data_IF_596575407020
#
_entry.id   IF_596575407020
#
_cell.length_a   1.000
_cell.length_b   1.000
_cell.length_c   1.000
_cell.angle_alpha   90.00
_cell.angle_beta   90.00
_cell.angle_gamma   90.00
#
_symmetry.space_group_name_H-M   'P 1'
#
loop_
_entity.id
_entity.type
_entity.pdbx_description
1 polymer ?
#
# COMPACT_ATOMS: atom_id res chain seq x y z
N UNK A 1 22.62 4.27 8.53
CA UNK A 1 21.66 4.70 7.79
C UNK A 1 20.60 5.13 8.91
N UNK A 2 19.82 6.58 8.78
CA UNK A 2 18.85 6.98 9.93
C UNK A 2 17.76 5.93 9.29
N UNK A 3 17.01 5.93 10.78
CA UNK A 3 15.64 4.62 10.48
C UNK A 3 14.56 5.70 9.80
N UNK A 4 14.71 6.75 9.83
CA UNK A 4 13.67 7.83 9.15
C UNK A 4 13.78 7.41 7.23
N UNK A 5 15.03 6.83 6.84
CA UNK A 5 15.38 7.11 5.59
C UNK A 5 14.70 6.08 5.05
N UNK A 6 14.63 4.51 6.00
CA UNK A 6 14.46 3.16 5.51
C UNK A 6 12.74 3.83 5.74
N UNK A 7 12.18 4.20 6.33
CA UNK A 7 10.52 4.37 6.39
C UNK A 7 9.96 5.01 5.00
N UNK A 8 10.41 5.97 4.15
CA UNK A 8 10.51 6.48 3.31
C UNK A 8 10.81 5.61 2.51
N UNK A 9 11.98 4.76 2.10
CA UNK A 9 12.35 3.70 1.14
C UNK A 9 11.15 2.74 1.05
N UNK A 10 10.87 2.12 2.44
CA UNK A 10 9.25 1.28 2.13
C UNK A 10 8.16 1.75 1.96
N UNK A 11 7.62 2.75 2.23
CA UNK A 11 6.90 3.46 1.87
C UNK A 11 6.37 3.72 0.52
N UNK A 12 7.83 4.49 -0.15
CA UNK A 12 8.03 4.60 -1.63
C UNK A 12 7.74 3.17 -2.51
N UNK A 13 8.71 2.15 -2.56
CA UNK A 13 8.54 1.07 -2.91
C UNK A 13 7.63 0.38 -2.78
N UNK A 14 6.71 0.00 -1.57
CA UNK A 14 4.93 -0.08 -1.12
C UNK A 14 4.29 0.36 -2.26
N UNK A 15 4.17 2.01 -2.90
CA UNK A 15 3.66 2.67 -3.52
C UNK A 15 3.83 2.30 -5.02
N UNK A 16 5.11 2.19 -4.84
CA UNK A 16 5.48 1.71 -6.64
C UNK A 16 4.83 0.57 -6.80
N UNK A 17 5.01 -0.57 -5.96
CA UNK A 17 4.38 -2.27 -6.23
C UNK A 17 2.79 -1.77 -6.10
N UNK A 18 2.36 -0.85 -5.78
CA UNK A 18 1.07 -1.21 -5.93
C UNK A 18 0.52 -0.44 -6.99
N UNK A 19 1.23 0.57 -7.78
CA UNK A 19 0.82 0.85 -8.90
C UNK A 19 1.12 0.20 -10.22
N UNK A 20 2.21 -0.54 -10.07
CA UNK A 20 3.10 -1.40 -10.73
C UNK A 20 1.75 -2.68 -11.03
N UNK A 21 1.27 -3.38 -10.01
CA UNK A 21 0.58 -4.05 -9.61
C UNK A 21 -0.96 -3.86 -10.10
N UNK A 22 -1.34 -2.71 -10.11
CA UNK A 22 -2.85 -2.46 -11.10
C UNK A 22 -2.34 -1.87 -12.52
N UNK A 23 -1.29 -1.60 -12.89
CA UNK A 23 -0.62 -1.10 -13.99
C UNK A 23 -0.54 -2.46 -15.42
N UNK A 24 0.51 -3.23 -14.42
CA UNK A 24 1.31 -4.87 -15.09
C UNK A 24 -0.54 -5.57 -15.81
N UNK A 25 -0.42 -5.60 -16.73
CA UNK A 25 -1.10 -6.58 -17.87
C UNK A 25 -0.94 -8.18 -17.55
N UNK A 26 -1.38 -8.12 -16.40
CA UNK A 26 -0.99 -9.73 -15.54
C UNK A 26 -2.20 -10.41 -14.76
N UNK A 27 -3.21 -9.85 -15.48
CA UNK A 27 -4.42 -10.02 -13.94
C UNK A 27 -5.09 -11.14 -15.24
N UNK A 28 -6.40 -12.35 -14.87
CA UNK A 28 -6.73 -13.02 -15.69
C UNK A 28 -7.81 -13.01 -16.90
N UNK A 29 -7.54 -11.77 -16.50
CA UNK A 29 -8.97 -11.15 -17.67
C UNK A 29 -7.86 -10.78 -19.09
N UNK A 30 -6.83 -10.77 -19.06
CA UNK A 30 -5.63 -10.60 -19.95
C UNK A 30 -5.67 -9.45 -20.28
N UNK A 31 -5.28 -8.40 -19.32
CA UNK A 31 -5.12 -7.06 -19.05
C UNK A 31 -4.75 -6.47 -17.95
N UNK A 32 -4.68 -5.32 -17.87
CA UNK A 32 -4.41 -4.57 -16.27
C UNK A 32 -6.27 -4.72 -15.58
N UNK A 33 -6.03 -4.89 -13.57
CA UNK A 33 -7.20 -4.58 -13.24
C UNK A 33 -8.00 -3.46 -14.01
N UNK A 34 -7.50 -2.38 -14.36
CA UNK A 34 -8.09 -1.01 -14.76
C UNK A 34 -8.99 -0.75 -15.95
N UNK A 35 -8.05 -2.41 -16.50
CA UNK A 35 -8.44 -2.59 -18.37
C UNK A 35 -10.00 -3.07 -18.37
N UNK A 36 -10.64 -2.18 -19.38
CA UNK A 36 -12.23 -2.38 -19.32
C UNK A 36 -12.25 -3.77 -19.40
N UNK A 37 -11.81 -4.78 -19.86
CA UNK A 37 -12.24 -6.56 -20.06
C UNK A 37 -12.02 -6.26 -18.51
N UNK A 38 -11.61 -6.42 -18.00
CA UNK A 38 -11.44 -6.54 -16.63
C UNK A 38 -12.19 -5.85 -15.43
N UNK A 39 -12.87 -4.77 -15.37
CA UNK A 39 -13.43 -4.20 -14.87
C UNK A 39 -15.16 -4.97 -15.66
N UNK A 40 -15.53 -5.22 -16.28
CA UNK A 40 -17.04 -6.40 -16.31
C UNK A 40 -17.01 -6.90 -15.20
N UNK A 41 -15.97 -7.26 -14.30
CA UNK A 41 -15.81 -8.14 -13.28
C UNK A 41 -16.44 -7.02 -12.26
N UNK A 42 -17.37 -7.19 -11.41
CA UNK A 42 -17.62 -6.57 -10.21
C UNK A 42 -16.21 -6.52 -9.43
N UNK A 43 -15.76 -7.81 -8.98
CA UNK A 43 -14.68 -7.69 -8.22
C UNK A 43 -12.97 -7.40 -8.33
N UNK A 44 -12.91 -7.23 -9.52
CA UNK A 44 -12.08 -6.70 -10.46
C UNK A 44 -12.04 -4.87 -9.39
N UNK A 45 -13.11 -4.62 -10.35
CA UNK A 45 -13.41 -3.38 -9.94
C UNK A 45 -13.03 -2.53 -8.38
N UNK A 46 -13.51 -3.07 -7.86
CA UNK A 46 -13.76 -3.28 -6.17
C UNK A 46 -12.00 -3.50 -5.80
N UNK A 47 -11.80 -4.65 -6.16
CA UNK A 47 -10.16 -4.82 -5.65
C UNK A 47 -9.34 -3.44 -6.08
N UNK A 48 -9.32 -3.70 -7.60
CA UNK A 48 -8.69 -2.20 -8.18
C UNK A 48 -8.74 -1.14 -7.65
N UNK A 49 -10.01 -0.35 -7.07
CA UNK A 49 -10.62 0.73 -6.46
C UNK A 49 -9.76 0.75 -5.08
N UNK A 50 -9.67 -0.41 -4.30
CA UNK A 50 -9.17 -0.42 -3.06
C UNK A 50 -7.49 -0.51 -3.01
N UNK A 51 -6.75 -1.01 -4.04
CA UNK A 51 -5.32 -1.42 -4.26
C UNK A 51 -4.76 0.32 -4.31
N UNK A 52 -5.25 1.01 -5.39
CA UNK A 52 -5.54 2.14 -5.89
C UNK A 52 -5.76 3.08 -5.25
N UNK A 53 -6.41 3.10 -3.95
CA UNK A 53 -6.79 4.09 -2.66
C UNK A 53 -5.46 3.86 -1.55
N UNK A 54 -5.30 2.39 -1.41
CA UNK A 54 -4.02 2.06 -0.63
C UNK A 54 -2.90 2.81 -1.29
N UNK A 55 -2.05 2.22 -2.39
CA UNK A 55 -1.33 3.25 -2.80
C UNK A 55 -1.59 4.35 -2.74
N UNK A 56 -2.28 5.26 -3.23
CA UNK A 56 -2.10 6.38 -2.48
C UNK A 56 -1.81 6.95 -1.62
N UNK A 57 -2.74 6.20 -0.67
CA UNK A 57 -2.65 6.82 0.53
C UNK A 57 -1.10 5.98 1.56
N UNK A 58 -0.44 5.33 0.92
CA UNK A 58 0.60 5.11 1.52
C UNK A 58 2.18 5.73 0.32
N UNK A 59 1.89 6.17 -1.00
CA UNK A 59 2.30 7.74 -1.32
C UNK A 59 2.32 8.76 -0.22
N UNK A 60 1.03 9.02 -0.18
CA UNK A 60 0.61 10.72 1.13
C UNK A 60 1.81 10.50 1.98
N UNK A 61 1.50 9.27 2.67
CA UNK A 61 2.33 8.98 3.95
C UNK A 61 3.60 8.73 4.41
N UNK A 62 4.70 8.07 2.58
CA UNK A 62 5.62 8.43 1.97
C UNK A 62 6.00 10.24 2.03
N UNK A 63 5.28 10.54 1.88
CA UNK A 63 5.72 12.51 1.59
C UNK A 63 5.44 13.20 2.84
N UNK A 64 5.03 12.44 3.95
CA UNK A 64 4.89 13.44 4.98
C UNK A 64 6.05 12.81 5.39
N UNK A 65 6.33 11.73 5.67
CA UNK A 65 8.00 11.17 6.02
C UNK A 65 9.04 11.76 5.64
N UNK A 66 9.11 12.46 4.34
CA UNK A 66 9.60 13.30 3.55
C UNK A 66 10.10 14.71 4.46
N UNK A 67 8.56 15.08 4.72
CA UNK A 67 8.55 16.07 5.52
C UNK A 67 9.02 16.48 6.75
N UNK A 68 8.84 15.29 7.55
CA UNK A 68 9.41 14.58 8.66
C UNK A 68 11.00 14.94 8.80
N UNK A 69 11.53 14.42 7.90
CA UNK A 69 13.19 14.61 7.83
C UNK A 69 13.59 15.85 7.48
N UNK A 70 12.83 16.76 7.22
CA UNK A 70 13.18 18.04 6.58
C UNK A 70 12.52 18.98 7.49
N UNK A 71 11.75 19.00 7.71
CA UNK A 71 11.04 19.86 9.15
C UNK A 71 10.92 19.50 10.55
N UNK A 72 11.15 18.13 10.30
CA UNK A 72 11.41 17.65 12.16
C UNK A 72 9.74 18.01 12.67
N UNK A 73 8.73 18.10 12.28
CA UNK A 73 7.57 18.45 13.14
C UNK A 73 7.76 17.05 13.64
N UNK A 74 7.23 17.04 14.94
CA UNK A 74 6.60 16.00 15.27
C UNK A 74 5.10 14.96 15.22
N UNK A 75 4.49 15.62 14.65
CA UNK A 75 3.35 15.72 14.90
C UNK A 75 3.00 14.89 13.19
N UNK A 76 4.06 15.11 12.50
CA UNK A 76 4.28 13.97 11.29
C UNK A 76 4.22 12.90 11.40
N UNK A 77 5.12 12.75 11.97
CA UNK A 77 5.39 11.08 12.61
C UNK A 77 4.03 10.34 12.95
N UNK A 78 2.69 10.79 13.61
CA UNK A 78 1.97 10.31 13.80
C UNK A 78 0.76 10.36 12.53
N UNK A 79 0.52 11.41 12.24
CA UNK A 79 0.00 11.50 10.49
C UNK A 79 0.65 10.14 9.80
N UNK A 80 1.60 10.55 9.53
CA UNK A 80 2.68 8.98 8.86
C UNK A 80 1.96 7.66 9.55
N UNK A 81 1.93 6.99 10.42
CA UNK A 81 1.38 6.22 11.22
C UNK A 81 0.63 5.86 10.65
N UNK A 82 -1.09 6.94 11.22
CA UNK A 82 -2.39 5.99 10.54
C UNK A 82 -2.37 6.16 9.28
N UNK A 83 -1.89 7.07 8.68
CA UNK A 83 -1.97 6.88 7.19
C UNK A 83 -1.55 5.27 6.75
N UNK A 84 -0.65 5.03 7.36
CA UNK A 84 0.27 3.54 7.06
C UNK A 84 -0.76 2.47 7.51
N UNK A 85 -1.17 2.83 8.59
CA UNK A 85 -2.57 1.52 8.76
C UNK A 85 -3.40 1.44 8.30
N UNK A 86 -4.01 2.74 7.81
CA UNK A 86 -5.54 2.93 6.91
C UNK A 86 -5.02 2.11 5.47
N UNK A 87 -3.31 2.32 5.08
CA UNK A 87 -3.18 1.51 3.80
C UNK A 87 -3.11 0.32 4.00
N UNK A 88 -2.72 0.17 4.82
CA UNK A 88 -2.33 -1.53 5.38
C UNK A 88 -4.00 -2.28 5.48
N UNK A 89 -5.39 -1.48 6.01
CA UNK A 89 -6.52 -2.17 6.60
C UNK A 89 -7.01 -2.32 4.65
N UNK A 90 -6.80 -1.02 3.64
CA UNK A 90 -7.56 -1.41 1.87
C UNK A 90 -6.80 -2.31 1.44
N UNK A 91 -5.27 -2.51 1.68
CA UNK A 91 -4.24 -3.42 1.27
C UNK A 91 -4.86 -4.89 1.19
N UNK A 92 -5.16 -5.10 2.87
CA UNK A 92 -6.09 -6.40 3.19
C UNK A 92 -7.27 -6.47 2.55
N UNK A 93 -7.97 -5.66 2.62
CA UNK A 93 -9.54 -5.92 2.21
C UNK A 93 -9.56 -5.67 0.67
N UNK A 94 -8.30 -5.36 -0.51
CA UNK A 94 -8.34 -5.75 -1.44
C UNK A 94 -7.83 -7.08 -1.99
N UNK A 95 -6.74 -7.15 -1.09
CA UNK A 95 -5.93 -8.68 -1.11
C UNK A 95 -7.32 -9.78 -1.34
N UNK A 96 -7.54 -9.81 -0.07
CA UNK A 96 -8.76 -11.12 0.91
C UNK A 96 -9.74 -11.12 -0.35
N UNK A 97 -10.69 -9.50 -0.40
CA UNK A 97 -11.91 -10.20 -1.53
C UNK A 97 -11.41 -10.70 -2.78
N UNK A 98 -10.32 -10.47 -3.67
CA UNK A 98 -9.82 -10.77 -4.65
C UNK A 98 -10.11 -12.66 -4.41
N UNK A 99 -8.74 -13.08 -3.42
CA UNK A 99 -8.53 -14.04 -3.36
C UNK A 99 -10.05 -14.84 -2.93
N UNK A 100 -10.83 -14.66 -1.95
CA UNK A 100 -12.37 -14.93 -1.62
C UNK A 100 -13.28 -15.59 -3.26
N UNK A 101 -13.00 -14.61 -4.25
CA UNK A 101 -13.55 -14.23 -4.88
C UNK A 101 -13.36 -15.12 -6.14
N UNK A 102 -11.94 -14.86 -6.42
CA UNK A 102 -11.44 -15.89 -7.74
C UNK A 102 -10.02 -17.21 -7.33
N UNK A 103 -10.33 -17.35 -6.34
CA UNK A 103 -9.50 -18.39 -5.56
C UNK A 103 -7.79 -18.61 -6.62
N UNK A 104 -7.52 -18.27 -7.16
CA UNK A 104 -6.23 -17.75 -7.93
C UNK A 104 -5.50 -16.39 -7.23
N UNK A 105 -3.92 -17.01 -7.15
CA UNK A 105 -3.25 -16.26 -6.79
C UNK A 105 -2.56 -15.30 -7.60
N UNK A 106 -3.68 -14.07 -7.33
CA UNK A 106 -3.79 -12.63 -8.34
C UNK A 106 -2.75 -11.63 -7.41
N UNK A 107 -1.54 -10.84 -7.86
CA UNK A 107 -0.68 -10.94 -8.22
C UNK A 107 0.15 -10.78 -7.30
N UNK A 108 1.61 -11.73 -6.84
CA UNK A 108 1.92 -11.78 -6.15
C UNK A 108 3.18 -10.77 -5.52
N UNK A 109 2.59 -9.58 -6.90
CA UNK A 109 3.18 -8.42 -6.58
C UNK A 109 2.57 -7.43 -5.82
N UNK A 110 1.08 -7.61 -5.53
CA UNK A 110 0.09 -7.00 -4.26
C UNK A 110 0.50 -7.46 -3.32
N UNK A 111 0.52 -8.69 -3.46
CA UNK A 111 1.03 -9.32 -1.89
C UNK A 111 2.34 -8.92 -1.23
N UNK A 112 2.96 -8.43 -2.51
CA UNK A 112 4.53 -8.04 -1.84
C UNK A 112 4.46 -6.60 -1.25
N UNK A 113 3.60 -5.87 -1.72
CA UNK A 113 3.44 -4.38 -1.74
C UNK A 113 2.67 -3.96 -0.15
N UNK A 114 1.45 -5.10 0.37
CA UNK A 114 0.91 -5.34 1.16
C UNK A 114 1.87 -5.86 2.05
N UNK A 115 2.59 -6.87 2.10
CA UNK A 115 3.14 -6.67 3.42
C UNK A 115 4.20 -6.03 3.60
N UNK A 116 4.74 -5.10 2.78
CA UNK A 116 5.71 -4.12 2.82
C UNK A 116 5.26 -2.91 3.43
N UNK A 117 3.79 -2.35 3.85
CA UNK A 117 3.09 -1.71 3.85
C UNK A 117 2.76 -2.36 5.36
N UNK A 118 2.05 -3.36 5.32
CA UNK A 118 2.45 -3.59 7.11
C UNK A 118 3.34 -3.80 8.21
N UNK A 119 4.50 -4.09 7.40
CA UNK A 119 5.74 -4.18 7.78
C UNK A 119 6.44 -2.77 8.36
N UNK A 120 5.76 -1.65 7.33
CA UNK A 120 6.17 -0.49 7.63
C UNK A 120 5.07 -0.23 8.75
N UNK A 121 3.89 -0.43 8.59
CA UNK A 121 2.91 0.27 10.07
C UNK A 121 3.19 -0.15 11.42
N UNK A 122 3.66 -1.83 11.22
CA UNK A 122 3.81 -2.31 12.44
C UNK A 122 5.62 -1.69 12.90
N UNK A 123 6.48 -1.11 12.38
CA UNK A 123 7.88 -0.61 12.86
C UNK A 123 7.43 1.03 12.99
N UNK A 124 6.32 1.74 12.48
CA UNK A 124 6.18 3.16 12.62
C UNK A 124 5.46 3.09 14.21
N UNK A 125 4.42 1.83 14.66
CA UNK A 125 3.92 1.67 15.75
C UNK A 125 4.58 2.12 16.80
N UNK A 126 5.94 0.63 16.67
CA UNK A 126 6.89 0.29 17.75
C UNK A 126 7.86 1.61 17.67
N UNK A 127 7.77 2.27 17.03
CA UNK A 127 8.97 3.29 16.87
C UNK A 127 8.36 4.87 17.39
N UNK A 128 6.63 4.80 18.16
CA UNK A 128 6.00 5.83 18.32
C UNK A 128 5.47 5.43 19.51
N UNK A 129 5.41 3.92 20.20
CA UNK A 129 5.62 3.57 21.49
C UNK A 129 6.90 3.40 21.91
N UNK A 130 8.05 3.28 21.46
CA UNK A 130 9.06 3.70 22.01
C UNK A 130 9.95 4.71 22.54
N UNK A 131 9.31 5.60 21.97
CA UNK A 131 9.77 7.06 21.95
C UNK A 131 8.69 7.79 22.94
N UNK A 132 7.68 7.04 23.84
CA UNK A 132 7.17 7.71 24.63
C UNK A 132 7.51 6.74 25.82
#
# INVERSE_FOLDING_TARGET
>A
MDRKIVYVILALSAAFLFFFAIGYDGWRCGGSILSPSCLRLSFNEVTGALLLTAGLVILIAGIILILLIIFEYSWSAIVACVLAIISAIFSIAGVFYYVDVDRVWSPFIATAAMTLTIALSIILILDLVAKH
#
